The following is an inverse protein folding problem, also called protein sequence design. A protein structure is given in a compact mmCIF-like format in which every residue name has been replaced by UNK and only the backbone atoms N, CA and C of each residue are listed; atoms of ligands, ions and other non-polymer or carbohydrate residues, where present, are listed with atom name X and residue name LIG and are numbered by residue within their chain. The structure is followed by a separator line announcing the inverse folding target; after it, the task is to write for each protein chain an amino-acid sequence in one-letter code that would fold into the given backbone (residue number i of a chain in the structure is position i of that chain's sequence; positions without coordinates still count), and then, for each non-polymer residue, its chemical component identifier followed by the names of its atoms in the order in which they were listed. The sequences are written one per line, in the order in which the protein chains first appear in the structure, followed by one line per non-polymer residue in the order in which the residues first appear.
data_IF_125772941395
#
_entry.id   IF_125772941395
#
_cell.length_a   1.000
_cell.length_b   1.000
_cell.length_c   1.000
_cell.angle_alpha   90.00
_cell.angle_beta   90.00
_cell.angle_gamma   90.00
#
_symmetry.space_group_name_H-M   'P 1'
#
loop_
_entity.id
_entity.type
_entity.pdbx_description
1 polymer ?
#
# COMPACT_ATOMS: atom_id res chain seq x y z
N UNK A 1 -26.10 3.32 -13.88
CA UNK A 1 -27.00 2.67 -15.55
C UNK A 1 -27.47 4.12 -15.96
N UNK A 2 -27.63 5.75 -15.16
CA UNK A 2 -28.17 6.77 -16.07
C UNK A 2 -26.83 7.51 -16.11
N UNK A 3 -25.39 7.32 -15.62
CA UNK A 3 -24.54 8.16 -15.68
C UNK A 3 -23.46 7.73 -16.98
N UNK A 4 -23.73 6.52 -17.55
CA UNK A 4 -23.17 6.23 -19.13
C UNK A 4 -23.49 6.34 -19.90
N UNK A 5 -25.35 6.80 -19.88
CA UNK A 5 -25.98 7.80 -20.71
C UNK A 5 -25.21 9.35 -21.09
N UNK A 6 -24.35 10.10 -20.06
CA UNK A 6 -23.85 11.39 -20.04
C UNK A 6 -22.28 11.19 -21.11
N UNK A 7 -22.09 9.95 -21.23
CA UNK A 7 -20.92 10.32 -21.91
C UNK A 7 -19.78 10.86 -20.96
N UNK A 8 -19.30 10.28 -19.85
CA UNK A 8 -18.54 10.79 -18.78
C UNK A 8 -16.88 10.16 -19.47
N UNK A 9 -15.74 10.76 -19.00
CA UNK A 9 -14.85 10.70 -19.54
C UNK A 9 -14.58 9.60 -18.03
N UNK A 10 -15.10 9.82 -16.91
CA UNK A 10 -13.86 9.29 -16.11
C UNK A 10 -15.28 9.47 -14.62
N UNK A 11 -15.36 8.40 -13.87
CA UNK A 11 -16.35 7.77 -13.38
C UNK A 11 -15.76 7.29 -12.28
N UNK A 12 -16.58 7.86 -10.76
CA UNK A 12 -15.97 8.00 -9.26
C UNK A 12 -17.27 6.85 -8.92
N UNK A 13 -16.55 5.92 -8.10
CA UNK A 13 -17.71 5.03 -7.60
C UNK A 13 -17.43 5.27 -6.03
N UNK A 14 -17.86 5.36 -5.28
CA UNK A 14 -17.53 5.33 -3.83
C UNK A 14 -17.09 4.86 -3.51
N UNK A 15 -17.17 3.53 -3.45
CA UNK A 15 -17.40 2.05 -2.61
C UNK A 15 -18.37 0.83 -3.57
N UNK A 16 -17.39 0.02 -3.59
CA UNK A 16 -17.72 -1.92 -4.14
C UNK A 16 -18.02 -2.61 -2.69
N UNK A 17 -19.13 -3.18 -2.68
CA UNK A 17 -19.48 -3.59 -1.51
C UNK A 17 -20.41 -4.96 -1.95
N UNK A 18 -20.88 -5.11 -2.95
CA UNK A 18 -21.74 -5.93 -3.76
C UNK A 18 -21.31 -6.38 -5.54
N UNK A 19 -21.42 -7.68 -5.79
CA UNK A 19 -21.31 -7.99 -7.54
C UNK A 19 -21.80 -7.02 -8.24
N UNK A 20 -22.88 -6.56 -7.90
CA UNK A 20 -23.96 -5.52 -8.78
C UNK A 20 -23.22 -4.52 -9.45
N UNK A 21 -22.11 -3.67 -8.29
CA UNK A 21 -21.74 -2.48 -8.36
C UNK A 21 -20.17 -2.59 -9.00
N UNK A 22 -19.90 -3.81 -8.63
CA UNK A 22 -18.47 -3.87 -9.16
C UNK A 22 -18.84 -4.56 -10.73
N UNK A 23 -19.74 -5.43 -10.84
CA UNK A 23 -19.88 -5.31 -12.36
C UNK A 23 -20.15 -4.20 -13.26
N UNK A 24 -20.97 -3.46 -12.73
CA UNK A 24 -21.27 -2.09 -13.35
C UNK A 24 -19.87 -0.92 -13.46
N UNK A 25 -18.99 -1.17 -12.79
CA UNK A 25 -17.63 -0.72 -12.61
C UNK A 25 -16.73 -1.25 -13.81
N UNK A 26 -17.09 -2.82 -13.55
CA UNK A 26 -16.24 -3.22 -14.56
C UNK A 26 -16.76 -3.08 -16.33
N UNK A 27 -17.90 -3.16 -16.36
CA UNK A 27 -18.60 -2.85 -17.63
C UNK A 27 -18.11 -1.44 -17.69
N UNK A 28 -18.54 -0.76 -17.16
CA UNK A 28 -18.02 0.86 -17.45
C UNK A 28 -16.19 1.00 -18.02
N UNK A 29 -15.63 -0.02 -17.64
CA UNK A 29 -14.01 0.15 -17.76
C UNK A 29 -14.02 -0.39 -19.06
N UNK A 30 -14.41 -1.66 -18.99
CA UNK A 30 -14.57 -2.47 -20.88
C UNK A 30 -14.78 -1.43 -21.92
N UNK A 31 -15.82 -0.73 -21.74
CA UNK A 31 -16.37 0.09 -22.40
C UNK A 31 -15.64 1.52 -22.89
N UNK A 32 -14.46 1.89 -22.25
CA UNK A 32 -13.87 3.01 -22.51
C UNK A 32 -13.63 4.19 -21.12
N UNK A 33 -14.31 3.60 -20.38
CA UNK A 33 -14.41 5.03 -18.92
C UNK A 33 -12.96 4.65 -18.63
N UNK A 34 -12.31 5.80 -17.76
CA UNK A 34 -11.33 5.90 -16.54
C UNK A 34 -12.22 5.64 -15.34
N UNK A 35 -12.31 4.32 -14.20
CA UNK A 35 -13.18 4.10 -13.20
C UNK A 35 -12.25 4.27 -11.53
N UNK A 36 -12.45 4.58 -11.17
CA UNK A 36 -11.92 5.31 -10.09
C UNK A 36 -12.88 4.19 -9.00
N UNK A 37 -12.53 3.48 -7.68
CA UNK A 37 -13.62 3.02 -6.56
C UNK A 37 -12.31 2.90 -5.64
N UNK A 38 -13.28 2.60 -4.10
CA UNK A 38 -12.28 2.01 -3.42
C UNK A 38 -13.43 0.57 -2.96
N UNK A 39 -12.22 -0.44 -2.02
CA UNK A 39 -12.70 -1.49 -1.75
C UNK A 39 -12.30 -1.58 -0.16
N UNK A 40 -12.54 -2.44 0.44
CA UNK A 40 -12.20 -2.64 2.10
C UNK A 40 -11.47 -3.94 2.22
N UNK A 41 -9.66 -3.55 1.78
CA UNK A 41 -8.77 -4.63 1.82
C UNK A 41 -7.70 -4.36 2.98
N UNK A 42 -7.00 -5.21 3.31
CA UNK A 42 -5.41 -4.71 3.90
C UNK A 42 -4.23 -4.76 3.06
N UNK A 43 -4.57 -5.38 1.73
CA UNK A 43 -3.12 -4.88 0.76
C UNK A 43 -4.00 -4.92 -0.64
N UNK A 44 -2.84 -4.46 -1.37
CA UNK A 44 -3.28 -4.37 -3.30
C UNK A 44 -3.97 -5.67 -3.15
N UNK A 45 -3.13 -6.96 -3.35
CA UNK A 45 -2.87 -8.39 -3.28
C UNK A 45 -4.51 -8.77 -3.01
N UNK A 46 -4.58 -8.88 -1.84
CA UNK A 46 -5.91 -8.99 -1.18
C UNK A 46 -7.57 -8.29 -1.54
N UNK A 47 -7.19 -7.28 -2.80
CA UNK A 47 -7.75 -6.46 -3.31
C UNK A 47 -8.93 -7.71 -5.07
N UNK A 48 -7.82 -8.50 -4.98
CA UNK A 48 -8.23 -9.71 -6.65
C UNK A 48 -8.66 -10.75 -5.98
N UNK A 49 -8.46 -11.06 -4.56
CA UNK A 49 -8.94 -12.24 -3.42
C UNK A 49 -10.52 -11.57 -3.40
N UNK A 50 -10.62 -10.08 -2.71
CA UNK A 50 -11.99 -9.54 -2.94
C UNK A 50 -13.34 -9.62 -3.99
N UNK A 51 -12.73 -9.15 -4.95
CA UNK A 51 -13.09 -9.24 -6.50
C UNK A 51 -13.93 -10.73 -6.61
N UNK A 52 -13.02 -11.78 -6.32
CA UNK A 52 -13.27 -12.82 -6.52
C UNK A 52 -14.36 -13.62 -5.42
N UNK A 53 -14.66 -13.35 -4.33
CA UNK A 53 -15.01 -13.47 -3.44
C UNK A 53 -16.55 -13.13 -3.63
N UNK A 54 -16.53 -11.70 -4.25
CA UNK A 54 -17.54 -10.69 -4.62
C UNK A 54 -18.38 -11.84 -5.93
N UNK A 55 -18.00 -12.54 -6.64
CA UNK A 55 -18.37 -13.24 -7.78
C UNK A 55 -17.89 -12.48 -8.80
N UNK A 56 -17.19 -11.74 -8.99
CA UNK A 56 -16.83 -11.03 -10.08
C UNK A 56 -15.59 -11.83 -10.85
N UNK A 57 -16.16 -11.95 -12.40
CA UNK A 57 -15.69 -12.96 -13.57
C UNK A 57 -13.90 -12.30 -13.65
N UNK A 58 -12.98 -13.48 -12.97
CA UNK A 58 -11.70 -12.99 -13.37
C UNK A 58 -11.16 -12.41 -14.57
N UNK A 59 -12.12 -12.82 -16.10
CA UNK A 59 -11.57 -12.50 -16.77
C UNK A 59 -11.48 -10.88 -17.30
N UNK A 60 -12.99 -10.91 -16.64
CA UNK A 60 -13.34 -9.45 -17.07
C UNK A 60 -12.89 -8.09 -16.08
N UNK A 61 -12.65 -8.55 -14.96
CA UNK A 61 -12.41 -7.38 -14.01
C UNK A 61 -10.54 -7.42 -14.47
N UNK A 62 -10.00 -8.83 -15.12
CA UNK A 62 -8.55 -8.42 -14.56
C UNK A 62 -8.23 -7.35 -16.01
N UNK A 63 -8.92 -7.44 -16.97
CA UNK A 63 -8.84 -7.00 -18.56
C UNK A 63 -8.88 -5.08 -17.91
N UNK A 64 -10.59 -4.95 -17.42
CA UNK A 64 -10.75 -3.52 -16.85
C UNK A 64 -9.70 -3.04 -15.31
N UNK A 65 -8.79 -3.74 -15.02
CA UNK A 65 -7.90 -3.51 -13.71
C UNK A 65 -6.98 -2.19 -13.96
N UNK A 66 -6.49 -1.50 -14.14
CA UNK A 66 -5.43 -0.86 -13.86
C UNK A 66 -4.32 -1.23 -12.94
N UNK A 67 -4.41 -1.12 -11.80
CA UNK A 67 -3.81 -1.36 -10.75
C UNK A 67 -4.52 -1.01 -9.19
N UNK A 68 -4.30 -1.08 -8.55
CA UNK A 68 -4.69 -1.08 -7.00
C UNK A 68 -3.44 -0.76 -5.81
N UNK A 69 -3.93 0.85 -5.31
CA UNK A 69 -3.28 1.63 -4.81
C UNK A 69 -3.85 1.20 -2.88
N UNK A 70 -3.34 0.60 -1.96
CA UNK A 70 -3.68 0.34 -1.14
C UNK A 70 -2.85 1.16 -0.06
N UNK A 71 -3.29 1.79 1.15
CA UNK A 71 -3.08 2.98 1.74
C UNK A 71 -3.31 2.92 3.07
N UNK A 72 -2.42 3.47 4.31
CA UNK A 72 -2.75 3.32 5.47
C UNK A 72 -1.63 4.87 6.05
N UNK A 73 -2.29 5.39 6.73
CA UNK A 73 -2.20 6.53 7.52
C UNK A 73 -0.97 6.39 9.10
N UNK A 74 0.10 6.79 9.02
CA UNK A 74 0.99 6.41 9.79
C UNK A 74 0.84 7.85 10.93
N UNK A 75 0.99 8.17 12.24
CA UNK A 75 1.19 9.16 12.89
C UNK A 75 2.85 9.72 12.46
N UNK A 76 3.28 11.14 11.72
CA UNK A 76 3.97 11.85 11.05
C UNK A 76 4.75 12.45 12.86
N UNK A 77 6.12 12.03 12.53
CA UNK A 77 7.08 12.94 13.79
C UNK A 77 6.73 14.12 13.72
N UNK A 78 6.77 14.66 15.17
CA UNK A 78 6.73 16.67 15.03
C UNK A 78 7.93 16.91 14.57
N UNK A 79 7.86 17.91 13.56
CA UNK A 79 8.57 18.42 13.41
C UNK A 79 9.54 19.52 14.05
N UNK A 80 8.39 20.09 15.17
CA UNK A 80 9.61 21.17 16.48
C UNK A 80 10.17 20.42 17.39
N UNK A 81 9.96 18.73 17.75
CA UNK A 81 10.69 17.88 18.67
C UNK A 81 11.38 16.99 18.06
N UNK A 82 11.88 16.61 16.13
CA UNK A 82 12.65 15.78 15.91
C UNK A 82 13.83 15.60 16.76
N UNK A 83 14.46 14.86 16.99
CA UNK A 83 15.65 14.19 17.06
C UNK A 83 16.13 12.89 16.39
N UNK A 84 17.39 12.99 15.94
CA UNK A 84 18.19 11.83 15.34
C UNK A 84 18.62 11.38 16.53
N UNK A 85 18.60 9.79 16.46
CA UNK A 85 19.26 8.69 17.35
C UNK A 85 19.96 7.95 16.37
N UNK A 86 21.04 7.45 17.11
CA UNK A 86 21.70 6.21 16.57
C UNK A 86 21.16 4.67 17.29
N UNK A 87 20.12 3.65 16.20
CA UNK A 87 19.32 2.83 16.24
C UNK A 87 20.35 1.92 17.63
N UNK A 88 19.95 0.96 17.99
CA UNK A 88 20.72 0.03 18.59
C UNK A 88 20.75 -1.41 17.37
N UNK A 89 21.21 -2.30 17.39
CA UNK A 89 21.63 -3.25 16.89
C UNK A 89 19.99 -4.14 16.75
N UNK A 90 19.59 -4.25 17.33
CA UNK A 90 18.03 -4.94 17.54
C UNK A 90 17.05 -3.62 16.63
N UNK A 91 16.86 -2.79 16.69
CA UNK A 91 16.32 -1.97 16.27
C UNK A 91 16.30 -2.30 14.13
N UNK A 92 17.98 -2.04 14.46
CA UNK A 92 17.86 -2.15 12.82
C UNK A 92 17.90 -3.58 12.37
N UNK A 93 17.68 -5.00 13.31
CA UNK A 93 17.82 -5.63 12.29
C UNK A 93 16.22 -6.55 12.53
N UNK A 94 15.59 -5.52 13.34
CA UNK A 94 14.12 -5.62 12.84
C UNK A 94 13.60 -4.44 11.54
N UNK A 95 14.04 -3.97 11.57
CA UNK A 95 13.23 -2.95 10.16
C UNK A 95 14.04 -3.96 8.72
N UNK A 96 15.69 -5.04 9.08
CA UNK A 96 15.98 -5.43 8.00
C UNK A 96 14.89 -6.68 8.06
N UNK A 97 14.38 -7.43 8.52
CA UNK A 97 13.69 -8.59 9.06
C UNK A 97 11.93 -8.11 8.68
N UNK A 98 11.60 -7.13 8.72
CA UNK A 98 10.53 -6.49 8.37
C UNK A 98 9.98 -6.12 6.86
N UNK A 99 11.34 -5.39 6.31
CA UNK A 99 11.25 -5.10 4.80
C UNK A 99 11.68 -6.42 4.33
N UNK A 100 12.38 -7.42 4.51
CA UNK A 100 13.12 -8.82 3.92
C UNK A 100 14.41 -8.55 3.34
N UNK A 101 14.93 -9.55 4.18
CA UNK A 101 16.77 -9.05 4.30
C UNK A 101 17.12 -8.91 2.53
N UNK A 102 16.51 -10.34 1.44
CA UNK A 102 16.79 -10.24 0.15
C UNK A 102 16.06 -8.51 -0.51
N UNK A 103 15.40 -8.45 0.09
CA UNK A 103 15.03 -6.65 -0.79
C UNK A 103 15.71 -5.79 0.15
N UNK A 104 16.21 -5.53 0.92
CA UNK A 104 17.09 -4.57 1.93
C UNK A 104 18.35 -4.63 1.28
N UNK A 105 19.39 -5.71 1.07
CA UNK A 105 20.10 -5.75 0.55
C UNK A 105 20.52 -4.90 -1.00
N UNK A 106 22.09 -4.09 -0.76
CA UNK A 106 21.59 -3.11 -2.42
C UNK A 106 21.10 -2.37 -2.08
N UNK A 107 20.19 -1.70 -1.59
CA UNK A 107 18.88 -1.46 -1.55
C UNK A 107 19.19 0.36 -0.50
N UNK A 108 19.15 -0.43 0.74
CA UNK A 108 19.75 -0.09 2.09
C UNK A 108 21.01 -0.26 2.92
N UNK A 109 21.59 0.95 3.37
CA UNK A 109 22.76 0.89 4.52
C UNK A 109 22.81 -0.34 5.10
N UNK A 110 24.23 -1.03 5.32
CA UNK A 110 24.30 -1.48 6.51
C UNK A 110 24.44 -1.46 7.64
N UNK A 111 24.30 -2.12 8.99
CA UNK A 111 24.67 -1.41 10.26
C UNK A 111 25.68 -0.67 10.20
N UNK A 112 26.01 0.49 10.95
CA UNK A 112 27.11 1.17 11.23
C UNK A 112 26.89 2.39 11.84
N UNK A 113 28.31 2.98 12.35
CA UNK A 113 27.93 3.92 13.22
C UNK A 113 27.47 5.35 12.62
N UNK A 114 27.09 5.57 11.57
CA UNK A 114 26.99 6.39 11.04
C UNK A 114 25.05 6.97 10.61
N UNK A 115 24.77 5.52 10.55
CA UNK A 115 23.36 5.28 10.53
C UNK A 115 22.17 5.87 11.80
N UNK A 116 21.32 6.41 11.29
CA UNK A 116 20.65 7.66 11.97
C UNK A 116 18.97 7.75 11.55
N UNK A 117 18.52 7.43 13.17
CA UNK A 117 17.28 7.45 12.78
C UNK A 117 16.35 8.31 13.49
N UNK A 118 15.13 8.52 13.42
CA UNK A 118 14.27 9.95 13.86
C UNK A 118 13.36 9.42 15.25
N UNK A 119 13.00 10.62 16.19
CA UNK A 119 12.34 9.90 16.89
C UNK A 119 11.64 11.59 17.37
N UNK A 120 10.37 11.85 17.97
CA UNK A 120 9.96 12.95 18.35
C UNK A 120 10.06 12.58 19.89
N UNK A 121 10.65 13.73 20.54
CA UNK A 121 10.83 13.69 21.94
C UNK A 121 9.52 14.32 22.60
N UNK A 122 8.88 15.16 22.39
CA UNK A 122 7.56 15.72 23.06
C UNK A 122 7.89 16.81 22.66
N UNK A 123 6.88 18.27 22.84
CA UNK A 123 6.50 19.30 23.10
C UNK A 123 5.35 19.72 22.98
N UNK A 124 5.48 21.18 23.47
CA UNK A 124 4.28 21.68 23.60
C UNK A 124 3.10 21.43 22.52
N UNK A 125 3.62 21.80 20.87
CA UNK A 125 2.81 21.53 19.73
C UNK A 125 2.58 20.28 19.13
N UNK A 126 2.80 19.45 19.91
CA UNK A 126 2.63 18.09 19.93
C UNK A 126 1.78 17.22 21.23
N UNK A 127 1.27 18.35 22.24
CA UNK A 127 1.23 17.89 23.69
C UNK A 127 2.08 16.64 23.85
N UNK A 128 3.28 16.89 24.25
CA UNK A 128 3.85 15.76 24.28
C UNK A 128 3.92 14.39 23.62
N UNK A 129 3.25 14.31 22.79
CA UNK A 129 2.97 13.20 22.18
C UNK A 129 4.27 12.42 21.13
N UNK A 130 5.31 13.94 20.73
CA UNK A 130 6.22 13.34 19.90
C UNK A 130 5.69 13.32 18.45
N UNK A 131 4.62 13.17 17.78
CA UNK A 131 3.87 13.15 17.06
C UNK A 131 2.68 14.26 17.07
N UNK A 132 2.85 14.90 15.25
CA UNK A 132 2.17 15.44 14.87
C UNK A 132 1.54 15.36 13.34
N UNK A 133 0.21 15.59 13.00
CA UNK A 133 -0.24 15.10 11.54
C UNK A 133 0.12 14.03 11.26
N UNK A 134 0.01 13.44 10.13
CA UNK A 134 -0.18 11.89 9.28
C UNK A 134 0.75 12.15 7.89
N UNK A 135 1.33 10.65 7.77
CA UNK A 135 2.21 10.14 7.00
C UNK A 135 1.81 9.27 6.03
N UNK A 136 1.46 9.15 5.20
CA UNK A 136 0.69 7.69 4.49
C UNK A 136 1.81 7.19 4.03
N UNK A 137 1.74 5.45 3.81
CA UNK A 137 2.29 4.72 3.36
C UNK A 137 1.38 3.52 2.57
N UNK A 138 1.96 3.46 1.20
CA UNK A 138 1.18 2.84 0.24
C UNK A 138 1.89 1.78 -0.35
N UNK A 139 0.72 1.33 -1.37
CA UNK A 139 0.98 -0.19 -1.91
C UNK A 139 0.50 -0.01 -2.91
N UNK A 140 1.14 -0.38 -4.18
CA UNK A 140 0.93 0.10 -5.71
C UNK A 140 1.24 -1.17 -6.64
N UNK A 141 0.45 -1.94 -6.58
CA UNK A 141 0.09 -3.04 -7.44
C UNK A 141 -0.19 -2.71 -8.93
N UNK A 142 0.51 -2.74 -10.37
CA UNK A 142 0.32 -2.54 -11.38
C UNK A 142 -0.26 -3.85 -12.09
N UNK A 143 -1.45 -3.74 -12.67
CA UNK A 143 -1.52 -4.92 -13.39
C UNK A 143 -1.00 -5.44 -14.77
N UNK A 144 0.16 -6.05 -14.74
CA UNK A 144 0.67 -6.12 -15.89
C UNK A 144 0.37 -7.40 -16.33
N UNK A 145 0.45 -7.49 -18.04
CA UNK A 145 -0.45 -8.74 -18.59
C UNK A 145 0.18 -10.36 -18.00
N UNK A 146 0.98 -9.94 -17.24
CA UNK A 146 1.42 -11.49 -16.33
C UNK A 146 0.74 -11.82 -15.47
N UNK A 147 0.15 -10.23 -14.43
CA UNK A 147 -0.55 -10.14 -13.47
C UNK A 147 -1.71 -10.97 -13.75
N UNK A 148 -2.72 -9.88 -14.79
CA UNK A 148 -3.56 -10.86 -15.69
C UNK A 148 -3.96 -11.84 -15.77
N UNK A 149 -2.73 -12.85 -16.46
CA UNK A 149 -2.95 -14.52 -16.25
C UNK A 149 -2.98 -15.03 -14.77
N UNK A 150 -2.39 -14.39 -13.86
CA UNK A 150 -2.64 -15.34 -12.72
C UNK A 150 -3.96 -14.91 -12.20
N UNK A 151 -4.48 -13.65 -12.25
CA UNK A 151 -5.52 -13.43 -11.92
C UNK A 151 -6.37 -14.36 -12.42
N UNK A 152 -6.76 -14.39 -13.73
CA UNK A 152 -7.14 -15.66 -14.47
C UNK A 152 -7.50 -16.91 -13.88
N UNK A 153 -6.22 -17.50 -14.05
CA UNK A 153 -5.78 -18.84 -13.35
C UNK A 153 -6.34 -18.34 -11.95
N UNK A 154 -6.75 -17.64 -11.40
CA UNK A 154 -7.10 -17.70 -9.66
C UNK A 154 -5.72 -18.30 -9.07
N UNK A 155 -4.79 -17.58 -9.22
CA UNK A 155 -3.47 -18.34 -8.60
C UNK A 155 -3.55 -17.44 -7.05
N UNK A 156 -2.96 -18.22 -6.25
CA UNK A 156 -2.66 -18.35 -4.88
C UNK A 156 -1.95 -16.62 -4.71
N UNK A 157 -2.81 -16.12 -3.34
CA UNK A 157 -2.24 -14.62 -3.31
C UNK A 157 -0.97 -14.20 -2.85
N UNK A 158 -0.24 -15.73 -2.44
CA UNK A 158 1.44 -15.94 -2.55
C UNK A 158 2.55 -15.19 -4.07
N UNK A 159 1.86 -16.14 -4.89
CA UNK A 159 2.26 -16.42 -6.40
C UNK A 159 2.05 -14.72 -6.72
N UNK A 160 0.54 -14.15 -6.50
CA UNK A 160 0.48 -12.91 -7.01
C UNK A 160 0.99 -11.81 -5.86
N UNK A 161 1.39 -12.02 -4.91
CA UNK A 161 2.27 -11.28 -4.03
C UNK A 161 4.05 -10.93 -4.79
N UNK A 162 4.43 -12.21 -5.02
CA UNK A 162 5.76 -12.68 -5.55
C UNK A 162 5.95 -12.03 -7.31
N UNK A 163 4.97 -12.27 -7.60
CA UNK A 163 4.95 -11.05 -8.94
C UNK A 163 4.47 -10.03 -9.06
N UNK A 164 3.84 -9.25 -7.81
CA UNK A 164 3.94 -7.93 -7.78
C UNK A 164 4.94 -7.33 -7.24
N UNK A 165 5.84 -7.87 -6.56
CA UNK A 165 7.45 -7.45 -5.97
C UNK A 165 8.14 -7.46 -7.00
N UNK A 166 8.27 -8.29 -8.24
CA UNK A 166 9.20 -8.54 -8.98
C UNK A 166 8.64 -7.40 -10.13
N UNK A 167 7.31 -6.92 -10.13
CA UNK A 167 7.05 -5.94 -11.17
C UNK A 167 7.37 -4.40 -10.78
N UNK A 168 7.87 -4.48 -9.16
CA UNK A 168 8.89 -3.19 -8.77
C UNK A 168 7.50 -2.58 -7.62
N UNK A 169 6.28 -3.38 -7.17
CA UNK A 169 5.91 -3.24 -5.97
C UNK A 169 6.72 -3.41 -4.35
N UNK A 170 6.08 -2.34 -4.39
CA UNK A 170 6.58 -2.19 -2.43
C UNK A 170 5.51 -2.30 -1.29
N UNK A 171 5.59 -3.34 -0.56
CA UNK A 171 4.40 -3.81 0.43
C UNK A 171 4.44 -2.40 1.50
N UNK A 172 2.79 -2.03 1.92
CA UNK A 172 3.00 -1.19 3.46
C UNK A 172 4.03 -1.18 3.98
N UNK A 173 4.77 -2.01 4.66
CA UNK A 173 5.71 -2.26 5.71
C UNK A 173 6.66 -1.66 4.84
N UNK A 174 7.50 -2.39 3.59
CA UNK A 174 8.57 -1.44 3.08
C UNK A 174 8.08 0.05 2.75
N UNK A 175 7.18 0.89 2.50
CA UNK A 175 7.10 2.10 2.04
C UNK A 175 7.13 2.62 3.11
N UNK A 176 6.52 2.18 4.59
CA UNK A 176 6.81 2.23 5.81
C UNK A 176 7.97 2.97 6.23
N UNK A 177 8.86 1.39 5.65
CA UNK A 177 10.25 1.39 6.65
C UNK A 177 10.97 2.88 6.37
N UNK A 178 11.02 2.88 4.94
CA UNK A 178 11.60 3.99 4.15
C UNK A 178 10.93 5.74 4.22
N UNK A 179 9.55 5.70 4.92
CA UNK A 179 9.77 6.49 5.40
C UNK A 179 10.33 6.94 7.23
N UNK A 180 10.40 6.05 7.61
CA UNK A 180 11.45 5.37 9.03
C UNK A 180 12.49 6.08 9.14
N UNK A 181 13.59 5.79 7.41
CA UNK A 181 14.62 5.90 7.34
C UNK A 181 14.78 7.31 7.09
N UNK A 182 13.82 7.84 6.32
CA UNK A 182 13.65 9.56 6.05
C UNK A 182 13.25 10.46 7.45
N UNK A 183 13.05 9.68 8.29
CA UNK A 183 12.60 10.46 9.64
C UNK A 183 11.28 10.68 9.44
N UNK A 184 10.37 10.43 9.44
CA UNK A 184 8.76 10.89 8.74
C UNK A 184 7.80 10.51 9.64
N UNK A 185 8.23 9.21 10.23
CA UNK A 185 7.33 8.08 11.58
C UNK A 185 8.71 7.20 11.55
N UNK A 186 8.11 6.37 12.84
CA UNK A 186 8.64 5.16 13.65
C UNK A 186 8.17 4.04 13.30
N UNK A 187 8.81 3.24 13.37
CA UNK A 187 8.78 2.00 13.15
C UNK A 187 7.82 1.66 13.47
N UNK A 188 7.70 1.89 15.18
CA UNK A 188 6.34 1.48 15.86
C UNK A 188 4.76 1.69 15.21
N UNK A 189 4.93 2.87 14.63
CA UNK A 189 3.57 3.55 13.94
C UNK A 189 3.29 2.51 13.00
N UNK A 190 4.73 2.10 12.16
CA UNK A 190 4.31 1.47 10.66
C UNK A 190 3.74 0.36 10.98
N UNK A 191 4.25 -0.37 12.32
CA UNK A 191 4.05 -1.80 12.62
C UNK A 191 1.92 -1.69 13.42
N UNK A 192 1.63 -0.66 13.92
CA UNK A 192 0.29 -0.54 14.47
C UNK A 192 -0.56 -0.61 13.11
N UNK A 193 -0.04 0.09 11.98
CA UNK A 193 -1.20 0.12 11.23
C UNK A 193 -1.27 -0.62 9.31
N UNK A 194 -0.06 -1.23 9.58
CA UNK A 194 0.66 -2.28 8.21
C UNK A 194 0.33 -3.53 8.37
N UNK A 195 0.89 -3.87 9.99
CA UNK A 195 1.06 -5.51 10.15
C UNK A 195 -0.19 -5.68 11.28
N UNK A 196 -1.08 -6.47 10.72
CA UNK A 196 -2.25 -7.07 11.03
C UNK A 196 -2.18 -8.87 11.21
#
# INVERSE_FOLDING_TARGET
RAFLRADPDVIMIGEMRDKETADIAIEASLTGHLVFSTIHTNSAVETVVRLLDLGCDPFNFSDAMLGVLAMRLCKRICPNCREAYHPTRSEYDELVQAFGEGDWEGVHPAYNPGLTLFRGRGCDTCNQTGYRGRVPIHELMVVSDSMKALIQARARTGELLTLAKSDGMRTLVQDGIEKVLQGLTTYKQVRAVAIK
#
